data_IF_190035694119
#
_entry.id   IF_190035694119
#
_cell.length_a   1.000
_cell.length_b   1.000
_cell.length_c   1.000
_cell.angle_alpha   90.00
_cell.angle_beta   90.00
_cell.angle_gamma   90.00
#
_symmetry.space_group_name_H-M   'P 1'
#
loop_
_entity.id
_entity.type
_entity.pdbx_description
1 polymer ?
#
# COMPACT_ATOMS: atom_id res chain seq x y z
N UNK A 1 53.76 49.40 54.19
CA UNK A 1 52.73 50.27 52.82
C UNK A 1 52.01 49.31 51.89
N UNK A 2 52.06 48.02 51.75
CA UNK A 2 51.36 46.85 50.45
C UNK A 2 50.51 46.32 51.55
N UNK A 3 50.72 45.96 53.03
CA UNK A 3 48.89 45.57 53.68
C UNK A 3 48.18 46.49 53.92
N UNK A 4 47.98 47.81 53.78
CA UNK A 4 47.08 48.89 53.65
C UNK A 4 46.40 48.86 52.31
N UNK A 5 46.78 48.56 51.12
CA UNK A 5 46.74 48.51 49.89
C UNK A 5 45.41 47.07 49.81
N UNK A 6 45.91 45.90 50.07
CA UNK A 6 45.90 44.81 50.39
C UNK A 6 44.02 44.72 51.40
N UNK A 7 44.31 45.33 52.50
CA UNK A 7 43.04 45.33 53.14
C UNK A 7 41.78 46.92 52.48
N UNK A 8 42.35 47.28 51.65
CA UNK A 8 41.11 48.32 51.18
C UNK A 8 40.80 47.62 50.00
N UNK A 9 41.66 46.75 49.24
CA UNK A 9 41.51 45.89 47.82
C UNK A 9 40.26 45.22 48.30
N UNK A 10 40.02 44.40 49.38
CA UNK A 10 39.24 43.59 50.10
C UNK A 10 38.10 44.06 50.66
N UNK A 11 37.79 45.20 50.53
CA UNK A 11 36.86 45.68 51.20
C UNK A 11 35.77 46.34 50.52
N UNK A 12 35.91 46.83 49.44
CA UNK A 12 34.71 48.07 48.33
C UNK A 12 34.57 46.87 46.96
N UNK A 13 34.46 45.63 46.43
CA UNK A 13 34.25 45.40 45.44
C UNK A 13 33.23 44.29 45.37
N UNK A 14 32.63 43.75 46.77
CA UNK A 14 32.44 42.60 47.55
C UNK A 14 30.23 42.44 47.29
N UNK A 15 30.37 43.80 47.12
CA UNK A 15 28.72 43.98 46.54
C UNK A 15 28.81 43.41 45.28
N UNK A 16 29.00 44.36 44.21
CA UNK A 16 28.80 44.36 42.87
C UNK A 16 28.80 43.03 42.46
N UNK A 17 30.12 42.28 42.56
CA UNK A 17 29.66 41.10 42.37
C UNK A 17 28.59 40.10 42.69
N UNK A 18 28.11 40.01 43.82
CA UNK A 18 27.05 39.24 44.30
C UNK A 18 25.94 39.54 43.09
N UNK A 19 25.92 40.67 42.98
CA UNK A 19 24.33 41.91 42.03
C UNK A 19 24.64 40.68 40.61
N UNK A 20 25.83 40.88 40.00
CA UNK A 20 25.60 40.27 38.46
C UNK A 20 25.84 39.34 38.87
N UNK A 21 26.23 38.40 39.72
CA UNK A 21 26.29 37.13 39.73
C UNK A 21 24.08 36.52 39.81
N UNK A 22 23.75 37.23 40.70
CA UNK A 22 22.56 36.95 40.99
C UNK A 22 21.51 37.34 39.58
N UNK A 23 21.93 38.23 38.62
CA UNK A 23 21.41 38.65 37.31
C UNK A 23 21.36 37.30 36.20
N UNK A 24 22.87 36.92 36.42
CA UNK A 24 23.68 36.25 35.45
C UNK A 24 23.06 34.82 35.73
N UNK A 25 22.69 34.19 37.43
CA UNK A 25 21.79 33.31 37.57
C UNK A 25 20.33 33.27 37.21
N UNK A 26 19.60 34.33 37.45
CA UNK A 26 18.50 34.55 36.94
C UNK A 26 18.62 34.18 35.38
N UNK A 27 19.09 34.82 34.46
CA UNK A 27 19.28 34.54 33.23
C UNK A 27 19.44 33.19 32.54
N UNK A 28 20.73 32.16 33.37
CA UNK A 28 20.38 31.08 33.37
C UNK A 28 19.58 30.46 33.65
N UNK A 29 18.61 30.40 34.45
CA UNK A 29 17.72 30.09 34.68
C UNK A 29 16.00 30.28 34.03
N UNK A 30 16.36 31.14 33.25
CA UNK A 30 15.46 31.70 32.13
C UNK A 30 15.67 30.83 31.41
N UNK A 31 16.81 30.67 30.69
CA UNK A 31 17.30 29.98 29.69
C UNK A 31 16.63 28.49 30.10
N UNK A 32 17.38 27.74 31.15
CA UNK A 32 16.76 26.38 31.40
C UNK A 32 15.42 26.23 31.41
N UNK A 33 14.74 27.15 32.16
CA UNK A 33 13.16 27.24 32.27
C UNK A 33 12.32 27.33 30.55
N UNK A 34 13.11 27.61 29.49
CA UNK A 34 12.50 27.72 28.35
C UNK A 34 12.83 26.17 27.46
N UNK A 35 14.25 25.93 27.54
CA UNK A 35 14.67 24.12 27.03
C UNK A 35 13.55 23.90 27.42
N UNK A 36 13.36 23.56 29.07
CA UNK A 36 12.46 22.52 29.59
C UNK A 36 11.00 22.59 29.10
N UNK A 37 10.57 23.76 28.56
CA UNK A 37 8.91 23.66 28.35
C UNK A 37 9.24 23.86 26.75
N UNK A 38 9.92 24.24 26.15
CA UNK A 38 10.06 24.03 24.41
C UNK A 38 9.97 22.62 24.32
N UNK A 39 10.79 21.67 25.25
CA UNK A 39 11.33 20.24 25.39
C UNK A 39 9.97 19.22 25.24
N UNK A 40 9.69 19.86 26.47
CA UNK A 40 7.52 19.02 26.69
C UNK A 40 7.29 19.17 25.75
N UNK A 41 7.32 20.55 24.82
CA UNK A 41 6.12 20.69 23.29
C UNK A 41 6.29 19.89 22.70
N UNK A 42 7.85 19.46 22.76
CA UNK A 42 7.99 19.04 21.31
C UNK A 42 7.85 17.30 21.36
N UNK A 43 8.23 16.80 22.37
CA UNK A 43 7.72 15.54 22.94
C UNK A 43 5.80 15.47 22.94
N UNK A 44 5.48 16.31 23.53
CA UNK A 44 3.78 16.19 23.12
C UNK A 44 3.69 15.98 21.83
N UNK A 45 4.26 16.96 21.32
CA UNK A 45 3.91 17.42 19.32
C UNK A 45 4.37 15.97 19.12
N UNK A 46 5.42 15.39 19.19
CA UNK A 46 5.39 14.01 18.16
C UNK A 46 4.69 12.67 18.95
N UNK A 47 4.36 12.54 20.60
CA UNK A 47 3.87 12.01 20.48
C UNK A 47 1.90 12.32 20.07
N UNK A 48 1.47 13.44 19.82
CA UNK A 48 0.46 13.51 18.95
C UNK A 48 0.92 13.08 17.78
N UNK A 49 1.66 13.22 16.72
CA UNK A 49 2.08 13.07 15.52
C UNK A 49 1.82 11.43 15.45
N UNK A 50 2.32 10.98 16.15
CA UNK A 50 2.36 9.18 16.53
C UNK A 50 0.39 9.14 16.58
N UNK A 51 0.35 9.38 17.35
CA UNK A 51 -1.44 9.19 17.81
C UNK A 51 -2.23 9.51 16.22
N UNK A 52 -1.59 10.75 15.69
CA UNK A 52 -2.55 10.50 14.25
C UNK A 52 -2.65 10.19 13.32
N UNK A 53 -0.87 9.41 13.27
CA UNK A 53 -0.68 8.43 12.31
C UNK A 53 -1.13 7.11 12.76
N UNK A 54 -1.07 6.76 13.78
CA UNK A 54 -1.35 5.21 13.91
C UNK A 54 -2.88 5.34 13.68
N UNK A 55 -3.93 6.37 14.47
CA UNK A 55 -5.42 6.50 14.30
C UNK A 55 -5.83 6.38 12.54
N UNK A 56 -5.20 7.58 11.63
CA UNK A 56 -5.03 7.44 10.34
C UNK A 56 -5.04 6.29 10.00
N UNK A 57 -3.79 5.45 9.66
CA UNK A 57 -3.63 4.09 8.95
C UNK A 57 -4.54 2.97 9.73
N UNK A 58 -4.91 2.82 11.15
CA UNK A 58 -6.17 2.04 11.38
C UNK A 58 -7.81 2.25 10.44
N UNK A 59 -7.95 4.00 10.69
CA UNK A 59 -9.48 4.31 9.69
C UNK A 59 -9.17 3.71 8.65
N UNK A 60 -7.93 3.88 7.85
CA UNK A 60 -8.17 3.44 6.68
C UNK A 60 -8.36 2.49 6.14
N UNK A 61 -8.01 1.37 7.02
CA UNK A 61 -8.03 -0.17 6.77
C UNK A 61 -9.59 -0.20 6.66
N UNK A 62 -10.68 0.23 7.65
CA UNK A 62 -11.57 -0.01 7.49
C UNK A 62 -12.65 0.89 6.85
N UNK A 63 -11.92 1.94 5.61
CA UNK A 63 -12.63 2.41 4.80
C UNK A 63 -13.21 1.51 3.84
N UNK A 64 -14.67 2.06 3.26
CA UNK A 64 -15.73 0.97 2.45
C UNK A 64 -16.10 -0.80 2.94
N UNK A 65 -15.89 -0.96 4.58
CA UNK A 65 -16.30 -1.77 4.44
C UNK A 65 -17.66 -1.45 5.87
N UNK A 66 -18.41 -2.88 6.47
CA UNK A 66 -19.42 -2.39 7.24
C UNK A 66 -19.30 -1.89 8.36
N UNK A 67 -17.50 -1.53 8.38
CA UNK A 67 -17.38 -1.12 10.31
C UNK A 67 -16.92 0.12 10.39
N UNK A 68 -17.50 1.32 10.80
CA UNK A 68 -17.17 2.70 11.41
C UNK A 68 -15.89 3.11 11.02
N UNK A 69 -15.44 3.25 10.07
CA UNK A 69 -13.77 3.87 9.95
C UNK A 69 -14.13 5.16 11.07
N UNK A 70 -14.74 5.70 10.87
CA UNK A 70 -14.63 6.84 12.10
C UNK A 70 -14.24 6.34 13.30
N UNK A 71 -15.31 5.75 14.09
CA UNK A 71 -15.34 5.07 14.91
C UNK A 71 -13.50 4.22 15.39
N UNK A 72 -13.21 3.95 14.36
CA UNK A 72 -11.97 2.79 14.46
C UNK A 72 -11.05 4.16 14.85
N UNK A 73 -11.01 5.35 14.01
CA UNK A 73 -9.33 5.86 14.19
C UNK A 73 -9.62 6.76 15.65
N UNK A 74 -10.99 6.96 16.01
CA UNK A 74 -11.05 7.66 17.53
C UNK A 74 -10.56 6.55 18.18
N UNK A 75 -10.62 5.47 18.15
CA UNK A 75 -10.30 4.17 19.08
C UNK A 75 -8.94 4.08 19.10
N UNK A 76 -8.50 4.33 18.53
CA UNK A 76 -6.65 4.11 18.04
C UNK A 76 -6.73 5.92 18.50
N UNK A 77 -6.86 6.51 18.32
CA UNK A 77 -6.33 7.74 19.04
C UNK A 77 -6.64 7.95 20.50
N UNK A 78 -7.36 7.24 20.98
CA UNK A 78 -7.47 7.39 22.31
C UNK A 78 -6.60 6.15 22.79
N UNK A 79 -6.36 5.13 22.51
CA UNK A 79 -5.03 3.73 22.42
C UNK A 79 -3.80 4.77 22.80
N UNK A 80 -3.72 5.96 22.13
CA UNK A 80 -2.19 6.71 21.83
C UNK A 80 -2.44 7.89 22.64
N UNK A 81 -3.27 8.08 23.62
CA UNK A 81 -3.37 9.10 24.72
C UNK A 81 -4.37 10.34 23.87
N UNK A 82 -4.61 10.27 23.17
CA UNK A 82 -5.61 11.76 22.75
C UNK A 82 -7.02 11.07 22.94
N UNK A 83 -7.99 12.27 23.48
CA UNK A 83 -9.66 11.68 23.55
C UNK A 83 -9.93 11.83 21.94
N UNK A 84 -11.13 10.76 22.00
CA UNK A 84 -11.99 11.16 20.60
C UNK A 84 -12.74 12.63 20.98
N UNK A 85 -12.95 13.19 21.51
CA UNK A 85 -13.71 14.79 21.82
C UNK A 85 -12.31 15.64 21.01
N UNK A 86 -11.25 15.23 20.74
CA UNK A 86 -10.01 16.36 20.66
C UNK A 86 -9.23 15.58 19.10
N UNK A 87 -10.08 14.12 19.27
CA UNK A 87 -9.79 13.68 17.80
C UNK A 87 -11.01 14.27 16.58
N UNK A 88 -10.96 14.93 15.40
CA UNK A 88 -11.29 14.84 14.19
C UNK A 88 -11.18 13.99 13.21
N UNK A 89 -12.10 13.82 11.96
CA UNK A 89 -12.06 12.28 11.60
C UNK A 89 -12.38 13.06 10.34
N UNK A 90 -11.83 13.44 8.84
CA UNK A 90 -12.52 12.86 7.84
C UNK A 90 -12.54 11.73 6.88
N UNK A 91 -13.31 10.97 6.78
CA UNK A 91 -13.41 9.71 5.68
C UNK A 91 -13.15 9.98 4.71
N UNK A 92 -13.51 10.99 4.06
CA UNK A 92 -13.57 11.44 2.67
C UNK A 92 -12.56 12.81 2.17
N UNK A 93 -11.43 12.51 2.96
CA UNK A 93 -10.70 13.48 2.15
C UNK A 93 -10.42 14.05 1.11
N UNK A 94 -9.95 15.29 0.40
CA UNK A 94 -10.26 15.57 -0.80
C UNK A 94 -11.37 14.93 -1.76
N UNK A 95 -12.82 14.81 -1.00
CA UNK A 95 -13.44 14.62 -1.86
C UNK A 95 -13.25 12.90 -2.15
N UNK A 96 -12.58 12.26 -1.63
CA UNK A 96 -11.61 11.17 -2.44
C UNK A 96 -12.72 9.55 -0.61
N UNK A 97 -13.23 9.23 -1.39
CA UNK A 97 -13.79 7.93 -0.43
C UNK A 97 -12.47 6.98 0.07
N UNK A 98 -11.47 6.64 -0.62
CA UNK A 98 -9.85 5.89 0.23
C UNK A 98 -9.14 6.63 0.76
N UNK A 99 -9.35 7.42 1.11
CA UNK A 99 -8.72 8.68 1.46
C UNK A 99 -9.31 9.24 3.15
N UNK A 100 -8.54 8.86 3.74
CA UNK A 100 -8.55 9.55 5.67
C UNK A 100 -7.84 10.81 5.92
N UNK A 101 -8.68 11.81 6.79
CA UNK A 101 -7.66 12.50 7.61
C UNK A 101 -7.99 12.65 9.02
N UNK A 102 -6.83 12.58 9.83
CA UNK A 102 -6.83 12.73 10.95
C UNK A 102 -6.19 13.80 11.82
N UNK A 103 -7.12 14.74 12.45
CA UNK A 103 -6.62 15.91 13.11
C UNK A 103 -6.48 15.89 14.53
N UNK A 104 -5.67 15.20 15.37
CA UNK A 104 -5.30 15.31 16.74
C UNK A 104 -5.06 16.55 17.51
N UNK A 105 -6.00 16.81 18.56
CA UNK A 105 -5.47 18.34 19.10
C UNK A 105 -5.38 18.08 20.52
N UNK A 106 -4.29 18.39 21.27
CA UNK A 106 -4.10 18.36 22.60
C UNK A 106 -3.58 19.92 23.55
N UNK A 107 -4.56 20.22 24.38
CA UNK A 107 -3.85 21.31 25.36
C UNK A 107 -2.59 20.83 25.95
N UNK A 108 -1.77 21.68 25.81
CA UNK A 108 -0.38 21.48 26.89
C UNK A 108 -0.19 22.72 27.66
N UNK A 109 -0.17 22.32 28.85
CA UNK A 109 0.37 23.39 29.77
C UNK A 109 1.53 23.72 29.48
N UNK A 110 2.43 25.16 29.99
CA UNK A 110 3.51 25.17 30.44
C UNK A 110 4.16 24.91 31.09
N UNK A 111 5.19 24.89 32.28
CA UNK A 111 5.74 24.24 33.38
C UNK A 111 6.04 25.92 33.98
N UNK A 112 7.30 25.96 33.48
CA UNK A 112 7.91 27.50 33.74
C UNK A 112 7.25 28.97 33.28
N UNK A 113 7.33 29.00 31.76
CA UNK A 113 6.82 30.08 31.31
C UNK A 113 5.23 30.45 32.30
N UNK A 114 4.72 29.67 32.31
CA UNK A 114 3.67 30.21 33.12
C UNK A 114 4.50 31.76 34.50
N UNK A 115 5.24 31.79 34.86
CA UNK A 115 5.74 32.93 35.38
C UNK A 115 5.71 33.90 34.73
N UNK A 116 5.92 33.78 33.34
CA UNK A 116 6.08 34.98 32.41
C UNK A 116 4.35 35.55 31.47
N UNK A 117 3.54 34.38 32.24
CA UNK A 117 2.03 34.66 32.14
C UNK A 117 1.52 33.57 30.72
N UNK A 118 2.35 33.12 29.91
CA UNK A 118 2.17 31.80 29.47
C UNK A 118 1.43 30.46 30.84
N UNK A 119 0.07 30.37 30.11
CA UNK A 119 -0.75 29.17 30.51
C UNK A 119 -0.32 27.86 30.20
N UNK A 120 -0.95 28.20 29.13
CA UNK A 120 -1.12 26.76 28.15
C UNK A 120 -0.74 27.11 26.39
N UNK A 121 -0.72 25.68 25.75
CA UNK A 121 -1.12 26.19 24.08
C UNK A 121 -1.55 24.86 23.42
N UNK A 122 -2.65 25.36 22.68
CA UNK A 122 -2.62 23.96 21.97
C UNK A 122 -1.76 23.38 20.87
N UNK A 123 -1.13 22.05 20.88
CA UNK A 123 -0.82 21.63 19.96
C UNK A 123 -1.64 20.91 19.00
N UNK A 124 -1.52 20.43 17.75
CA UNK A 124 -2.44 20.12 16.67
C UNK A 124 -0.95 19.35 16.14
N UNK A 125 -1.55 17.85 15.63
CA UNK A 125 -0.66 17.59 15.14
C UNK A 125 -2.31 16.59 13.65
N UNK A 126 -1.68 16.54 12.49
CA UNK A 126 -2.62 15.86 11.19
C UNK A 126 -1.48 14.85 10.65
N UNK A 127 -2.88 14.06 10.22
CA UNK A 127 -2.13 12.36 8.87
C UNK A 127 -3.65 12.45 8.64
N UNK A 128 -2.61 12.01 7.08
CA UNK A 128 -3.49 11.49 5.82
C UNK A 128 -3.37 10.36 5.89
N UNK A 129 -4.16 9.06 5.87
CA UNK A 129 -3.86 7.72 5.23
C UNK A 129 -5.24 7.54 3.88
N UNK A 130 -4.13 6.77 3.28
CA UNK A 130 -4.99 6.23 2.16
C UNK A 130 -5.48 4.85 1.99
N UNK A 131 -6.31 3.78 1.72
CA UNK A 131 -6.36 2.38 1.41
C UNK A 131 -6.26 2.48 -0.23
N UNK A 132 -5.48 2.19 -0.37
CA UNK A 132 -4.42 1.26 -1.46
C UNK A 132 -5.74 0.19 -2.07
N UNK A 133 -6.10 0.56 -3.19
CA UNK A 133 -7.12 -0.23 -4.44
C UNK A 133 -6.37 -1.60 -3.64
N UNK A 134 -7.56 -2.56 -4.14
CA UNK A 134 -7.47 -4.15 -3.25
C UNK A 134 -6.25 -4.57 -4.28
N UNK A 135 -5.02 -5.37 -3.32
CA UNK A 135 -4.44 -6.05 -4.15
C UNK A 135 -3.17 -4.71 -5.07
N UNK A 136 -3.60 -3.21 -4.77
CA UNK A 136 -2.28 -2.49 -5.11
C UNK A 136 -2.53 -1.71 -6.31
N UNK A 137 -1.69 -0.71 -6.81
CA UNK A 137 -1.67 0.54 -7.76
C UNK A 137 -1.71 -0.48 -8.82
N UNK A 138 -0.49 -1.79 -9.12
CA UNK A 138 -0.71 -2.81 -10.64
C UNK A 138 -2.02 -3.51 -11.01
N UNK A 139 -2.74 -3.28 -9.85
CA UNK A 139 -4.35 -4.23 -10.14
C UNK A 139 -5.26 -3.30 -10.77
N UNK A 140 -5.01 -2.10 -10.86
CA UNK A 140 -5.79 -1.00 -11.47
C UNK A 140 -5.81 -1.97 -13.13
N UNK A 141 -4.55 -2.29 -13.23
CA UNK A 141 -4.32 -2.53 -15.17
C UNK A 141 -4.94 -4.01 -15.22
N UNK A 142 -5.62 -4.42 -16.40
CA UNK A 142 -5.87 -5.64 -16.68
C UNK A 142 -5.17 -6.42 -17.43
N UNK A 143 -3.82 -5.44 -17.57
CA UNK A 143 -2.19 -6.57 -17.89
C UNK A 143 -1.18 -5.50 -17.32
N UNK A 144 -0.35 -5.86 -16.71
CA UNK A 144 0.41 -5.19 -15.93
C UNK A 144 1.80 -6.37 -15.86
N UNK A 145 2.77 -5.60 -16.57
CA UNK A 145 4.02 -6.41 -16.40
C UNK A 145 5.02 -5.18 -15.62
N UNK A 146 5.04 -5.69 -14.54
CA UNK A 146 5.93 -4.58 -13.59
C UNK A 146 7.55 -5.12 -13.49
N UNK A 147 8.00 -5.98 -14.10
CA UNK A 147 9.28 -6.03 -13.88
C UNK A 147 10.27 -6.30 -15.29
N UNK A 148 9.53 -6.33 -16.14
CA UNK A 148 9.75 -6.44 -17.60
C UNK A 148 9.32 -6.08 -18.91
N UNK A 149 9.30 -6.38 -20.23
CA UNK A 149 8.19 -5.76 -20.92
C UNK A 149 7.35 -6.72 -21.18
N UNK A 150 5.62 -6.08 -21.59
CA UNK A 150 4.52 -6.61 -21.90
C UNK A 150 4.61 -6.63 -23.10
N UNK A 151 4.74 -7.90 -23.86
CA UNK A 151 4.48 -8.30 -25.34
C UNK A 151 3.47 -9.04 -25.69
N UNK A 152 2.42 -8.68 -26.53
CA UNK A 152 1.64 -9.77 -27.32
C UNK A 152 2.30 -10.39 -29.08
N UNK A 153 2.30 -11.18 -29.22
CA UNK A 153 2.73 -11.64 -30.40
C UNK A 153 1.51 -12.20 -31.15
N UNK A 154 1.03 -12.03 -32.58
CA UNK A 154 -0.18 -12.54 -33.03
C UNK A 154 -0.92 -11.28 -33.35
N UNK A 155 -2.11 -11.21 -33.66
CA UNK A 155 -3.04 -10.61 -33.93
C UNK A 155 -4.34 -10.97 -33.45
N UNK A 156 -5.72 -9.56 -33.06
CA UNK A 156 -6.83 -9.92 -32.93
C UNK A 156 -7.12 -9.90 -31.22
N UNK A 157 -5.85 -9.52 -30.78
CA UNK A 157 -5.73 -9.82 -28.59
C UNK A 157 -6.70 -8.01 -28.29
N UNK A 158 -7.59 -8.94 -27.60
CA UNK A 158 -8.44 -7.58 -26.86
C UNK A 158 -8.66 -7.36 -25.66
N UNK A 159 -8.12 -6.62 -25.03
CA UNK A 159 -8.03 -6.10 -23.47
C UNK A 159 -8.87 -5.12 -23.76
N UNK A 160 -9.62 -5.60 -22.62
CA UNK A 160 -11.10 -4.51 -21.07
C UNK A 160 -10.41 -4.46 -20.47
N UNK A 161 -9.77 -3.09 -20.61
CA UNK A 161 -8.85 -2.46 -19.71
C UNK A 161 -7.67 -1.96 -19.67
N UNK A 162 -7.18 -1.40 -19.18
CA UNK A 162 -5.94 -0.38 -19.17
C UNK A 162 -4.71 -1.69 -19.15
N UNK A 163 -3.82 -1.62 -19.71
CA UNK A 163 -2.72 -2.04 -19.91
C UNK A 163 -1.42 -1.43 -19.24
N UNK A 164 -0.34 -2.05 -18.85
CA UNK A 164 0.97 -1.21 -17.87
C UNK A 164 2.18 -2.39 -18.44
N UNK A 165 3.74 -1.64 -18.95
CA UNK A 165 4.52 -2.35 -19.23
C UNK A 165 5.62 -1.52 -18.97
N UNK A 166 6.28 -2.22 -17.78
CA UNK A 166 7.74 -1.28 -17.15
C UNK A 166 9.18 -1.29 -18.15
N UNK A 167 9.43 -2.21 -19.11
CA UNK A 167 9.98 -2.13 -19.99
C UNK A 167 9.28 -1.72 -21.52
N UNK A 168 8.49 -1.07 -21.57
CA UNK A 168 7.85 -0.99 -22.81
C UNK A 168 6.35 -1.99 -23.04
N UNK A 169 5.36 -1.57 -23.84
CA UNK A 169 4.40 -2.01 -24.23
C UNK A 169 4.59 -2.91 -25.49
N UNK A 170 4.44 -3.85 -26.27
CA UNK A 170 4.20 -3.97 -27.59
C UNK A 170 3.15 -5.07 -28.17
N UNK A 171 2.20 -4.80 -28.95
CA UNK A 171 1.74 -5.08 -29.40
C UNK A 171 0.89 -5.32 -31.01
N UNK A 172 1.89 -6.73 -31.23
CA UNK A 172 2.16 -6.79 -32.76
C UNK A 172 1.15 -7.45 -33.32
N UNK A 173 1.32 -7.25 -34.72
CA UNK A 173 0.54 -7.70 -35.90
C UNK A 173 -1.35 -7.40 -35.58
N UNK A 174 -1.97 -7.45 -36.41
CA UNK A 174 -3.31 -6.59 -36.75
C UNK A 174 -4.33 -6.78 -36.22
N UNK A 175 -4.98 -5.71 -35.96
CA UNK A 175 -6.31 -6.21 -35.11
C UNK A 175 -6.71 -6.19 -34.07
N UNK A 176 -5.58 -5.62 -33.15
CA UNK A 176 -5.54 -5.73 -31.56
C UNK A 176 -6.52 -4.87 -31.22
N UNK A 177 -7.19 -4.89 -29.99
CA UNK A 177 -8.34 -3.65 -29.64
C UNK A 177 -7.64 -3.98 -28.25
N UNK A 178 -7.63 -2.62 -27.32
CA UNK A 178 -7.50 -2.39 -25.81
C UNK A 178 -8.55 -0.97 -25.26
N UNK A 179 -9.33 -1.36 -24.62
CA UNK A 179 -10.43 -0.79 -24.39
C UNK A 179 -9.87 -0.19 -22.81
N UNK A 180 -9.30 0.67 -22.83
CA UNK A 180 -8.26 1.74 -21.95
C UNK A 180 -6.87 1.97 -21.96
N UNK A 181 -6.40 2.48 -20.96
CA UNK A 181 -5.24 3.34 -21.38
C UNK A 181 -4.03 2.27 -21.46
N UNK A 182 -2.72 2.79 -22.29
CA UNK A 182 -1.61 1.80 -22.73
C UNK A 182 -0.63 3.07 -21.98
N UNK A 183 -0.33 2.41 -20.69
CA UNK A 183 0.65 2.82 -20.13
C UNK A 183 2.28 2.23 -20.25
N UNK A 184 3.26 3.24 -20.15
CA UNK A 184 4.88 2.46 -20.65
C UNK A 184 5.62 3.34 -19.27
N UNK A 185 6.63 2.96 -18.39
CA UNK A 185 7.62 3.66 -17.88
C UNK A 185 8.98 3.87 -19.09
N UNK A 186 8.73 3.55 -20.29
CA UNK A 186 9.68 3.62 -21.51
C UNK A 186 9.32 4.32 -22.19
N UNK A 187 9.99 4.83 -23.19
CA UNK A 187 9.14 5.48 -24.33
C UNK A 187 8.70 4.41 -25.43
N UNK A 188 8.49 3.34 -24.68
CA UNK A 188 7.94 1.79 -25.74
C UNK A 188 6.56 1.53 -25.31
N UNK A 189 5.70 2.27 -26.20
CA UNK A 189 4.27 1.44 -25.79
C UNK A 189 3.53 1.40 -27.36
N UNK A 190 3.65 0.40 -28.03
CA UNK A 190 3.27 0.35 -29.78
C UNK A 190 2.22 -0.76 -29.41
N UNK A 191 1.12 -0.36 -30.17
CA UNK A 191 0.26 -1.38 -30.45
C UNK A 191 0.02 -0.60 -31.60
N UNK A 192 -0.37 -2.44 -32.31
CA UNK A 192 -0.76 -2.64 -33.77
C UNK A 192 -2.40 -2.48 -33.70
N UNK A 193 -3.27 -1.67 -33.74
CA UNK A 193 -4.29 -2.08 -33.55
C UNK A 193 -5.42 -0.54 -32.90
N UNK A 194 -6.52 -0.39 -32.21
CA UNK A 194 -7.27 0.43 -31.85
C UNK A 194 -6.66 0.66 -30.46
N UNK A 195 -6.93 1.44 -30.17
CA UNK A 195 -6.58 1.85 -28.70
C UNK A 195 -7.88 3.18 -27.94
N UNK A 196 -8.67 2.62 -27.10
CA UNK A 196 -9.63 3.78 -26.46
C UNK A 196 -9.38 4.58 -25.86
N UNK A 197 -8.29 4.40 -24.25
CA UNK A 197 -7.87 5.02 -23.88
C UNK A 197 -6.46 6.21 -24.76
N UNK A 198 -5.67 6.69 -23.32
CA UNK A 198 -4.53 7.52 -23.74
C UNK A 198 -3.43 6.07 -23.57
N UNK A 199 -2.14 6.81 -24.76
CA UNK A 199 -0.99 6.30 -24.68
C UNK A 199 0.30 7.04 -23.76
N UNK A 200 0.51 6.56 -22.39
CA UNK A 200 1.28 7.15 -21.60
C UNK A 200 2.73 6.78 -21.79
N UNK A 201 3.46 7.40 -21.96
CA UNK A 201 4.72 6.85 -22.19
C UNK A 201 5.40 7.95 -20.95
N UNK A 202 6.95 7.17 -20.56
CA UNK A 202 7.74 7.65 -19.17
C UNK A 202 7.14 7.43 -18.23
N UNK A 203 6.08 7.26 -17.70
CA UNK A 203 5.56 6.34 -16.56
C UNK A 203 5.97 6.38 -15.38
N UNK A 204 6.08 7.15 -14.30
CA UNK A 204 6.78 6.68 -13.20
C UNK A 204 6.26 4.98 -13.03
N UNK A 205 7.40 4.30 -12.48
CA UNK A 205 7.49 2.98 -11.98
C UNK A 205 6.43 2.52 -10.75
N UNK A 206 5.59 1.88 -11.09
CA UNK A 206 4.67 1.39 -10.60
C UNK A 206 4.98 0.31 -9.76
N UNK A 207 5.61 -0.19 -8.44
CA UNK A 207 5.84 -1.11 -7.87
C UNK A 207 5.20 -2.44 -8.06
N UNK A 208 5.53 -3.73 -7.82
CA UNK A 208 4.68 -4.96 -7.66
C UNK A 208 4.90 -5.04 -6.09
N UNK A 209 3.38 -4.77 -6.08
CA UNK A 209 2.86 -5.73 -4.58
C UNK A 209 3.42 -6.79 -4.13
N UNK A 210 3.78 -7.40 -2.68
CA UNK A 210 3.77 -8.64 -2.40
C UNK A 210 3.04 -8.96 -0.81
N UNK A 211 2.08 -10.12 -1.47
CA UNK A 211 1.39 -10.31 -0.19
C UNK A 211 1.83 -11.91 0.18
N UNK A 212 2.64 -12.35 0.03
CA UNK A 212 3.45 -13.71 0.17
C UNK A 212 3.40 -14.23 1.94
N UNK A 213 3.80 -13.15 2.67
CA UNK A 213 3.97 -13.25 4.45
C UNK A 213 2.47 -13.28 4.93
N UNK A 214 1.30 -12.33 4.30
CA UNK A 214 0.26 -11.78 4.86
C UNK A 214 -0.61 -13.68 4.09
N UNK A 215 -0.26 -13.72 3.41
CA UNK A 215 -1.38 -15.37 3.12
C UNK A 215 -1.18 -16.17 3.68
N UNK A 216 0.15 -16.56 4.12
CA UNK A 216 0.56 -17.57 4.58
C UNK A 216 0.52 -17.40 5.88
N UNK A 217 0.32 -16.08 6.59
CA UNK A 217 -0.35 -16.18 7.76
C UNK A 217 -2.05 -17.07 8.14
N UNK A 218 -2.14 -16.91 6.99
CA UNK A 218 -4.42 -17.32 7.32
C UNK A 218 -4.39 -18.63 6.49
N UNK A 219 -3.87 -18.26 5.32
CA UNK A 219 -3.82 -19.65 4.71
C UNK A 219 -3.74 -21.47 4.80
N UNK A 220 -4.51 -22.19 4.47
CA UNK A 220 -4.06 -23.81 4.42
C UNK A 220 -2.86 -24.20 4.14
N UNK A 221 -1.75 -24.44 4.15
CA UNK A 221 -0.51 -24.93 4.45
C UNK A 221 -0.43 -26.36 3.78
N UNK A 222 -0.51 -26.29 2.42
CA UNK A 222 -0.05 -27.89 1.56
C UNK A 222 1.30 -27.94 1.26
N UNK A 223 1.75 -29.39 0.98
CA UNK A 223 2.61 -29.96 0.37
C UNK A 223 2.98 -31.02 -0.61
N UNK A 224 1.49 -31.54 -0.57
CA UNK A 224 1.56 -32.78 -1.29
C UNK A 224 -0.33 -32.09 -2.29
N UNK A 225 -0.10 -32.53 -3.30
CA UNK A 225 -1.38 -32.23 -3.93
C UNK A 225 -2.43 -33.61 -3.47
N UNK A 226 -2.28 -34.28 -2.91
CA UNK A 226 -4.16 -34.47 -1.75
C UNK A 226 -4.03 -33.78 -0.79
N UNK A 227 -3.44 -33.10 -0.28
CA UNK A 227 -3.35 -32.20 0.76
C UNK A 227 -4.14 -30.69 0.54
N UNK A 228 -3.93 -30.38 -1.07
CA UNK A 228 -4.47 -29.17 -1.70
C UNK A 228 -5.70 -30.00 -2.37
N UNK A 229 -5.55 -30.66 -2.84
CA UNK A 229 -7.21 -31.30 -3.23
C UNK A 229 -8.30 -31.17 -1.83
N UNK A 230 -7.80 -31.81 -1.08
CA UNK A 230 -8.72 -31.82 0.19
C UNK A 230 -8.86 -29.84 0.94
N UNK A 231 -8.27 -29.15 0.72
CA UNK A 231 -7.95 -28.04 1.07
C UNK A 231 -9.17 -27.49 -0.29
N UNK A 232 -8.82 -27.04 -1.35
CA UNK A 232 -10.19 -26.75 -2.22
C UNK A 232 -11.65 -27.23 -1.45
N UNK A 233 -11.99 -28.27 -0.95
CA UNK A 233 -13.41 -28.76 -0.06
C UNK A 233 -13.58 -27.12 0.37
N UNK A 234 -12.46 -26.74 1.32
CA UNK A 234 -12.70 -25.97 2.62
C UNK A 234 -13.26 -24.46 1.65
N UNK A 235 -12.97 -23.44 2.50
CA UNK A 235 -13.03 -21.93 2.29
C UNK A 235 -11.55 -21.14 2.48
N UNK A 236 -11.44 -21.65 2.95
CA UNK A 236 -9.82 -21.01 3.13
C UNK A 236 -9.00 -20.90 2.14
N UNK A 237 -8.25 -19.77 2.13
CA UNK A 237 -6.78 -19.81 1.02
C UNK A 237 -5.79 -20.60 1.32
N UNK A 238 -5.60 -21.29 0.57
CA UNK A 238 -4.32 -22.44 0.18
C UNK A 238 -2.97 -21.66 -0.03
N UNK A 239 -2.00 -22.20 0.99
CA UNK A 239 -0.40 -22.05 0.33
C UNK A 239 0.23 -23.31 0.20
N UNK A 240 0.70 -23.47 -1.16
CA UNK A 240 0.98 -24.51 -1.37
C UNK A 240 2.55 -25.08 -2.05
N UNK A 241 3.33 -25.71 -1.26
CA UNK A 241 4.91 -25.55 -1.58
C UNK A 241 5.26 -26.47 -2.17
N UNK A 242 5.85 -25.82 -3.40
CA UNK A 242 6.50 -26.11 -4.78
C UNK A 242 5.98 -26.23 -5.93
N UNK A 243 5.77 -26.95 -6.90
CA UNK A 243 5.34 -26.33 -8.09
C UNK A 243 3.62 -27.32 -8.20
N UNK A 244 2.86 -26.45 -8.75
CA UNK A 244 1.22 -26.71 -8.63
C UNK A 244 1.02 -26.69 -9.99
N UNK A 245 -0.14 -28.24 -10.05
CA UNK A 245 -0.76 -28.62 -11.35
C UNK A 245 -1.98 -28.14 -10.94
N UNK A 246 -2.92 -27.34 -11.77
CA UNK A 246 -4.81 -27.41 -11.48
C UNK A 246 -5.59 -27.70 -12.51
N UNK A 247 -6.11 -28.89 -12.20
CA UNK A 247 -7.13 -29.67 -13.26
C UNK A 247 -8.14 -29.70 -13.01
N UNK A 248 -8.96 -28.89 -11.60
CA UNK A 248 -10.25 -29.02 -11.29
C UNK A 248 -10.73 -27.24 -11.44
N UNK A 249 -11.72 -27.25 -11.14
CA UNK A 249 -12.60 -26.10 -10.37
C UNK A 249 -11.74 -25.62 -8.79
N UNK A 250 -11.93 -24.41 -8.61
CA UNK A 250 -11.40 -24.06 -7.54
C UNK A 250 -12.79 -23.08 -6.96
N UNK A 251 -13.57 -22.90 -6.15
CA UNK A 251 -14.78 -22.69 -5.67
C UNK A 251 -14.34 -21.46 -4.91
N UNK A 252 -15.32 -20.15 -4.66
CA UNK A 252 -15.42 -19.34 -4.14
C UNK A 252 -14.52 -18.20 -4.20
N UNK A 253 -14.40 -17.00 -3.56
CA UNK A 253 -13.79 -15.81 -3.48
C UNK A 253 -11.93 -16.37 -2.56
N UNK A 254 -11.10 -16.89 -3.40
CA UNK A 254 -9.87 -17.27 -2.14
C UNK A 254 -8.73 -16.93 -3.26
N UNK A 255 -6.96 -16.81 -2.60
CA UNK A 255 -5.98 -17.15 -3.26
C UNK A 255 -5.16 -18.83 -2.87
N UNK A 256 -5.00 -18.94 -4.28
CA UNK A 256 -3.98 -20.08 -4.26
C UNK A 256 -2.47 -19.73 -4.96
N UNK A 257 -2.14 -19.62 -3.88
CA UNK A 257 -0.24 -19.53 -3.51
C UNK A 257 0.23 -20.92 -4.16
N UNK A 258 1.42 -20.44 -5.09
CA UNK A 258 2.04 -21.62 -5.31
C UNK A 258 3.40 -21.22 -4.72
N UNK A 259 4.70 -21.78 -4.20
CA UNK A 259 5.94 -21.63 -4.07
C UNK A 259 6.78 -21.54 -5.56
N UNK A 260 6.52 -22.31 -6.61
CA UNK A 260 6.84 -22.79 -7.57
C UNK A 260 5.96 -22.32 -8.61
N UNK A 261 5.98 -22.97 -9.64
CA UNK A 261 5.29 -22.84 -11.18
C UNK A 261 3.77 -23.23 -10.76
N UNK A 262 2.72 -22.28 -11.45
CA UNK A 262 1.46 -22.73 -11.56
C UNK A 262 1.18 -23.02 -13.21
N UNK A 263 0.61 -24.12 -13.25
CA UNK A 263 0.02 -24.84 -14.76
C UNK A 263 -1.28 -25.08 -14.23
N UNK A 264 -2.52 -23.90 -15.02
CA UNK A 264 -3.68 -24.35 -15.46
C UNK A 264 -3.85 -25.10 -16.57
N UNK A 265 -4.80 -26.25 -16.31
CA UNK A 265 -4.77 -27.08 -17.88
C UNK A 265 -6.35 -27.18 -18.03
N UNK A 266 -7.28 -26.46 -17.96
CA UNK A 266 -8.87 -26.48 -18.11
C UNK A 266 -9.91 -26.29 -17.01
N UNK A 267 -9.18 -25.43 -16.06
CA UNK A 267 -9.51 -25.19 -14.75
C UNK A 267 -11.05 -24.21 -14.83
N UNK A 268 -12.10 -24.53 -15.22
CA UNK A 268 -13.18 -23.71 -15.33
C UNK A 268 -13.74 -23.40 -13.93
N UNK A 269 -13.38 -21.53 -13.77
CA UNK A 269 -13.65 -21.28 -13.08
C UNK A 269 -15.00 -20.59 -13.38
N UNK A 270 -16.09 -20.39 -12.18
CA UNK A 270 -17.20 -19.74 -12.76
C UNK A 270 -17.48 -18.35 -12.76
N UNK A 271 -17.86 -17.41 -13.26
CA UNK A 271 -18.08 -15.94 -13.21
C UNK A 271 -18.90 -15.67 -11.67
N UNK A 272 -18.94 -16.44 -10.75
CA UNK A 272 -19.74 -16.17 -9.36
C UNK A 272 -18.49 -16.45 -8.97
N UNK A 273 -17.16 -16.55 -8.81
CA UNK A 273 -16.15 -16.84 -7.76
C UNK A 273 -14.97 -15.70 -8.46
N UNK A 274 -13.78 -15.30 -7.70
CA UNK A 274 -13.02 -14.44 -8.26
C UNK A 274 -11.74 -15.44 -7.66
N UNK A 275 -11.08 -16.33 -8.15
CA UNK A 275 -9.61 -16.88 -7.85
C UNK A 275 -7.98 -15.95 -8.05
N UNK A 276 -7.71 -16.20 -7.13
CA UNK A 276 -6.35 -15.22 -7.45
C UNK A 276 -5.00 -16.82 -7.75
N UNK A 277 -4.70 -17.14 -8.57
CA UNK A 277 -3.60 -17.78 -9.04
C UNK A 277 -2.45 -16.88 -8.67
N UNK A 278 -1.82 -17.49 -7.39
CA UNK A 278 -0.01 -16.54 -7.13
C UNK A 278 1.00 -17.42 -7.22
N UNK A 279 1.88 -17.37 -7.92
CA UNK A 279 2.96 -18.30 -8.14
C UNK A 279 4.09 -16.68 -7.75
N UNK A 280 4.51 -17.17 -6.61
CA UNK A 280 5.88 -16.31 -5.94
C UNK A 280 7.08 -15.98 -6.75
N UNK A 281 7.65 -17.52 -6.59
CA UNK A 281 8.91 -17.56 -7.41
C UNK A 281 9.08 -18.29 -9.04
N UNK A 282 8.13 -18.65 -9.22
CA UNK A 282 7.60 -19.07 -10.40
C UNK A 282 6.86 -18.83 -11.51
N UNK A 283 6.86 -19.21 -12.80
CA UNK A 283 6.07 -18.57 -13.80
C UNK A 283 3.93 -19.20 -13.72
N UNK A 284 3.33 -18.54 -14.10
CA UNK A 284 2.16 -19.31 -14.46
C UNK A 284 1.89 -19.48 -16.21
N UNK A 285 1.88 -20.95 -16.16
CA UNK A 285 1.07 -21.48 -17.46
C UNK A 285 -0.46 -21.14 -17.50
N UNK A 286 -0.83 -20.92 -18.61
CA UNK A 286 -2.05 -21.64 -19.08
C UNK A 286 -2.08 -21.87 -20.65
N UNK A 287 -2.54 -23.51 -20.42
CA UNK A 287 -2.49 -24.17 -21.35
C UNK A 287 -3.96 -24.24 -21.89
N UNK A 288 -4.21 -22.85 -23.00
CA UNK A 288 -5.67 -22.70 -22.95
C UNK A 288 -5.96 -23.54 -23.89
N UNK A 289 -7.62 -23.32 -24.17
CA UNK A 289 -8.50 -24.53 -24.50
C UNK A 289 -10.22 -23.81 -24.50
N UNK A 290 -11.16 -24.20 -24.52
CA UNK A 290 -12.78 -23.10 -24.27
C UNK A 290 -12.63 -23.02 -23.10
N UNK A 291 -11.68 -22.95 -21.95
CA UNK A 291 -11.69 -23.09 -20.47
C UNK A 291 -11.67 -21.27 -19.79
N UNK A 292 -12.29 -21.30 -19.55
CA UNK A 292 -12.37 -20.06 -19.06
C UNK A 292 -12.24 -19.80 -17.33
N UNK A 293 -10.95 -18.77 -16.76
CA UNK A 293 -9.99 -18.58 -15.62
C UNK A 293 -11.40 -17.23 -15.54
N UNK A 294 -11.48 -17.21 -14.43
CA UNK A 294 -12.62 -16.22 -13.53
C UNK A 294 -11.32 -15.79 -12.51
N UNK A 295 -11.23 -14.65 -12.42
CA UNK A 295 -9.85 -14.29 -11.56
C UNK A 295 -8.62 -13.20 -11.64
N UNK A 296 -7.30 -13.71 -11.14
CA UNK A 296 -6.14 -13.20 -11.37
C UNK A 296 -4.98 -14.21 -11.59
N UNK A 297 -4.61 -13.69 -12.64
CA UNK A 297 -2.89 -14.91 -13.00
C UNK A 297 -1.80 -13.57 -12.02
N UNK A 298 -1.31 -13.74 -10.78
CA UNK A 298 -0.46 -12.88 -10.29
C UNK A 298 0.91 -14.05 -10.40
N UNK A 299 2.21 -13.69 -11.20
CA UNK A 299 3.36 -14.27 -10.64
C UNK A 299 4.39 -12.65 -11.03
N UNK A 300 4.66 -12.13 -9.11
CA UNK A 300 5.70 -11.05 -9.38
C UNK A 300 6.81 -11.45 -9.83
N UNK A 301 7.13 -12.68 -9.59
CA UNK A 301 8.93 -12.81 -9.94
C UNK A 301 9.39 -13.46 -11.29
N UNK A 302 7.85 -14.10 -11.67
CA UNK A 302 7.92 -14.76 -12.76
C UNK A 302 6.88 -14.38 -14.24
N UNK A 303 7.30 -15.05 -15.61
CA UNK A 303 6.82 -14.47 -16.53
C UNK A 303 5.11 -15.44 -16.78
N UNK A 304 4.09 -14.76 -17.12
CA UNK A 304 2.68 -15.44 -17.20
C UNK A 304 2.60 -15.66 -19.19
N UNK A 305 2.38 -17.00 -19.12
CA UNK A 305 2.30 -17.34 -20.38
C UNK A 305 0.90 -18.62 -20.79
N UNK A 306 0.69 -17.85 -22.05
CA UNK A 306 -0.56 -18.59 -22.86
C UNK A 306 -0.14 -19.93 -23.75
N UNK A 307 -0.49 -20.61 -23.52
CA UNK A 307 -0.15 -21.77 -24.27
C UNK A 307 -1.53 -22.26 -25.00
N UNK A 308 -2.52 -21.65 -25.31
CA UNK A 308 -3.85 -21.78 -25.79
C UNK A 308 -3.90 -21.70 -26.69
N UNK A 309 -5.01 -23.08 -27.52
CA UNK A 309 -5.55 -22.29 -28.95
C UNK A 309 -6.11 -21.57 -29.27
N UNK A 310 -6.64 -21.18 -30.18
CA UNK A 310 -7.42 -20.29 -31.22
C UNK A 310 -8.82 -19.85 -30.12
N UNK A 311 -8.47 -18.60 -29.27
CA UNK A 311 -9.68 -18.10 -28.50
C UNK A 311 -9.16 -18.34 -27.37
N UNK A 312 -7.85 -18.09 -26.40
CA UNK A 312 -7.77 -17.97 -25.31
C UNK A 312 -8.41 -16.67 -24.55
N UNK A 313 -9.43 -16.87 -23.24
CA UNK A 313 -9.74 -15.65 -23.07
C UNK A 313 -9.60 -16.40 -21.36
N UNK A 314 -9.18 -14.91 -20.65
CA UNK A 314 -9.27 -14.60 -19.02
C UNK A 314 -10.46 -13.70 -18.37
N UNK A 315 -11.07 -13.67 -17.43
CA UNK A 315 -12.19 -13.52 -17.47
C UNK A 315 -11.62 -12.73 -16.15
N UNK A 316 -10.87 -11.66 -16.07
CA UNK A 316 -10.07 -10.85 -15.07
C UNK A 316 -9.07 -10.49 -15.41
N UNK A 317 -7.62 -10.26 -14.80
CA UNK A 317 -6.35 -9.53 -15.05
C UNK A 317 -5.11 -10.54 -14.78
N UNK A 318 -4.07 -10.03 -15.54
CA UNK A 318 -2.87 -10.53 -15.66
C UNK A 318 -2.18 -9.53 -14.75
N UNK A 319 -1.12 -10.06 -14.10
CA UNK A 319 -0.32 -9.09 -13.05
C UNK A 319 0.68 -10.20 -12.71
N UNK A 320 2.08 -9.61 -13.47
CA UNK A 320 3.42 -10.45 -13.79
C UNK A 320 4.59 -9.88 -13.99
N UNK A 321 5.98 -10.43 -13.46
CA UNK A 321 6.93 -9.31 -14.71
C UNK A 321 7.30 -9.30 -15.55
N UNK A 322 7.28 -10.66 -15.94
CA UNK A 322 7.16 -10.20 -17.57
C UNK A 322 5.73 -10.69 -18.03
N UNK A 323 4.89 -10.55 -18.81
CA UNK A 323 3.36 -10.96 -19.52
C UNK A 323 4.11 -10.93 -20.98
N UNK A 324 4.23 -12.16 -21.74
CA UNK A 324 4.62 -13.10 -23.04
C UNK A 324 3.52 -13.82 -23.74
N UNK A 325 2.81 -13.99 -24.53
CA UNK A 325 1.73 -13.81 -24.72
C UNK A 325 1.76 -14.00 -26.06
N UNK A 326 1.81 -15.14 -26.73
CA UNK A 326 2.45 -15.89 -28.20
C UNK A 326 1.03 -16.67 -28.52
N UNK A 327 0.76 -16.14 -29.97
CA UNK A 327 -0.63 -16.89 -30.81
C UNK A 327 -1.50 -15.69 -31.74
N UNK A 328 -2.76 -16.50 -31.75
CA UNK A 328 -3.28 -16.23 -32.11
C UNK A 328 -4.83 -15.20 -31.31
N UNK A 329 -5.85 -15.17 -31.33
CA UNK A 329 -6.96 -14.23 -30.81
C UNK A 329 -6.39 -14.81 -29.48
N UNK A 330 -6.19 -13.47 -28.32
CA UNK A 330 -6.40 -13.77 -26.94
C UNK A 330 -6.73 -12.53 -26.58
N UNK A 331 -7.90 -13.07 -25.19
CA UNK A 331 -8.63 -12.07 -24.65
C UNK A 331 -8.59 -11.69 -23.05
N UNK A 332 -8.43 -10.70 -22.39
CA UNK A 332 -8.57 -10.19 -20.85
C UNK A 332 -9.82 -9.65 -20.52
N UNK A 333 -10.63 -9.49 -19.68
CA UNK A 333 -11.81 -9.15 -19.83
C UNK A 333 -11.51 -8.09 -18.18
N UNK A 334 -10.99 -7.06 -17.45
CA UNK A 334 -10.68 -7.39 -16.51
C UNK A 334 -12.49 -6.33 -15.64
N UNK A 335 -12.81 -6.68 -14.91
CA UNK A 335 -13.72 -6.29 -13.86
C UNK A 335 -13.63 -6.07 -12.80
N UNK A 336 -14.44 -5.20 -11.52
CA UNK A 336 -13.99 -5.02 -10.22
C UNK A 336 -13.95 -6.10 -9.22
N UNK A 337 -15.20 -7.63 -9.62
CA UNK A 337 -15.17 -8.63 -9.16
C UNK A 337 -13.89 -9.18 -9.40
N UNK A 338 -12.95 -9.19 -10.23
CA UNK A 338 -12.13 -10.41 -10.14
C UNK A 338 -10.94 -9.70 -8.66
N UNK A 339 -11.38 -8.52 -8.45
CA UNK A 339 -9.91 -7.98 -7.19
C UNK A 339 -11.19 -9.17 -5.50
N UNK A 340 -12.30 -9.18 -5.59
CA UNK A 340 -12.55 -9.74 -4.37
C UNK A 340 -12.09 -10.82 -3.56
N UNK A 341 -11.42 -11.17 -4.26
CA UNK A 341 -9.94 -12.65 -3.93
C UNK A 341 -9.05 -12.07 -2.78
N UNK A 342 -8.84 -10.64 -3.40
CA UNK A 342 -7.56 -9.84 -2.69
C UNK A 342 -8.17 -8.68 -1.80
N UNK A 343 -9.30 -8.73 -1.65
CA UNK A 343 -10.19 -7.54 -0.76
C UNK A 343 -9.46 -7.58 0.75
N UNK A 344 -9.47 -8.77 1.31
CA UNK A 344 -8.77 -9.37 2.54
C UNK A 344 -6.97 -8.34 2.90
N UNK A 345 -6.30 -8.55 1.20
CA UNK A 345 -4.92 -7.95 1.32
C UNK A 345 -4.81 -6.82 0.98
N UNK A 346 -5.71 -5.83 1.70
CA UNK A 346 -5.49 -4.50 1.23
C UNK A 346 -4.67 -3.82 2.06
N UNK A 347 -3.60 -2.74 1.52
CA UNK A 347 -2.02 -2.38 1.77
C UNK A 347 -3.18 -0.41 2.46
N UNK A 348 -2.79 -0.45 3.23
CA UNK A 348 -2.62 1.41 3.74
C UNK A 348 -1.17 1.75 3.89
N UNK A 349 -1.36 3.11 3.80
CA UNK A 349 -0.35 3.64 3.91
C UNK A 349 -0.54 5.48 3.83
N UNK A 350 -0.01 6.26 4.76
CA UNK A 350 0.18 7.86 4.92
C UNK A 350 0.65 7.85 3.88
N UNK A 351 0.13 9.19 3.73
CA UNK A 351 0.45 10.88 2.25
C UNK A 351 0.21 11.68 3.18
N UNK A 352 1.37 12.65 2.59
CA UNK A 352 1.49 13.74 2.94
C UNK A 352 0.65 15.01 2.55
#
# INVERSE_FOLDING_TARGET
MLLKLIKRLKKEEQGQALIMVALMLTVLLGFAALVVDVGNLYVQKSQLQNAADAAALAGAQDLGTAIDAEATAKNYAEANGVPKTETLVDTTYDNNPSKIEVVSTKNVSYTFARVLGLLETNVKARAVAQKATEGGDAFNYAVFAGGGALTFTGGKHIIGGSVYGRNGVSFNGSGNEIDGDVVSSTSTANVSGTITGDTITNNPVIPMPDFSNLIKAQATICTTVAEFNNAVAGTDDIYFIGNLTITARIPGDRVVVATGNITANSAAQTSADSVTFYSINGNITFNGGTSEIYGILYAPNGTVTDNGGPNGHINGRIIAKIVDVNGAKFSVDASSNDLDSLSKYTTVKLIE
#
